data_IF_921948567832
#
_entry.id   IF_921948567832
#
_cell.length_a   1.000
_cell.length_b   1.000
_cell.length_c   1.000
_cell.angle_alpha   90.00
_cell.angle_beta   90.00
_cell.angle_gamma   90.00
#
_symmetry.space_group_name_H-M   'P 1'
#
loop_
_entity.id
_entity.type
_entity.pdbx_description
1 polymer ?
#
# COMPACT_ATOMS: atom_id res chain seq x y z
N UNK A 1 -5.58 4.71 13.60
CA UNK A 1 -5.26 3.61 12.50
C UNK A 1 -4.19 2.38 13.19
N UNK A 2 -4.33 1.35 12.50
CA UNK A 2 -3.74 -0.24 12.99
C UNK A 2 -2.74 -0.36 11.87
N UNK A 3 -1.96 -1.13 12.22
CA UNK A 3 -0.86 -1.60 10.75
C UNK A 3 -0.34 -2.51 11.82
N UNK A 4 -0.09 -3.90 11.10
CA UNK A 4 -0.07 -4.74 11.37
C UNK A 4 1.42 -5.22 10.73
N UNK A 5 2.24 -5.72 12.02
CA UNK A 5 4.22 -5.46 11.07
C UNK A 5 4.50 -6.87 11.70
N UNK A 6 5.34 -7.22 11.41
CA UNK A 6 6.08 -8.76 11.34
C UNK A 6 7.57 -8.16 11.57
N UNK A 7 8.23 -8.98 12.42
CA UNK A 7 9.91 -9.12 12.85
C UNK A 7 10.62 -9.72 11.89
N UNK A 8 11.47 -8.79 11.14
CA UNK A 8 12.31 -9.38 9.95
C UNK A 8 13.18 -10.33 10.01
N UNK A 9 13.50 -10.82 11.20
CA UNK A 9 14.56 -11.93 11.75
C UNK A 9 13.49 -13.01 11.58
N UNK A 10 12.29 -12.85 12.31
CA UNK A 10 11.45 -14.29 12.51
C UNK A 10 9.98 -13.87 12.21
N UNK A 11 9.71 -14.41 10.87
CA UNK A 11 8.03 -13.55 10.29
C UNK A 11 7.07 -14.77 11.34
N UNK A 12 7.01 -15.22 12.24
CA UNK A 12 5.94 -15.99 13.10
C UNK A 12 6.06 -14.74 14.37
N UNK A 13 6.29 -14.39 14.65
CA UNK A 13 6.50 -13.22 15.57
C UNK A 13 6.06 -11.29 14.60
N UNK A 14 4.85 -10.92 15.48
CA UNK A 14 4.00 -10.31 14.81
C UNK A 14 3.26 -8.85 15.85
N UNK A 15 2.94 -7.97 15.61
CA UNK A 15 2.57 -6.91 16.42
C UNK A 15 1.57 -5.83 15.58
N UNK A 16 0.57 -5.55 16.57
CA UNK A 16 -0.08 -4.52 15.40
C UNK A 16 0.21 -3.20 16.26
N UNK A 17 0.31 -2.04 15.22
CA UNK A 17 0.84 -1.06 15.71
C UNK A 17 -0.35 -0.07 15.99
N UNK A 18 -0.81 0.56 16.99
CA UNK A 18 -1.87 1.38 16.86
C UNK A 18 -1.33 2.40 17.17
N UNK A 19 -2.06 4.11 16.34
CA UNK A 19 -1.87 5.38 16.39
C UNK A 19 -2.95 5.66 15.75
N UNK A 20 -3.03 7.31 15.73
CA UNK A 20 -3.47 8.21 15.08
C UNK A 20 -2.83 9.12 13.63
N UNK A 21 -3.90 9.05 12.91
CA UNK A 21 -3.77 9.54 11.45
C UNK A 21 -4.39 11.13 11.73
N UNK A 22 -4.13 11.84 11.36
CA UNK A 22 -4.38 13.30 10.94
C UNK A 22 -4.50 13.24 9.50
N UNK A 23 -6.14 12.63 9.04
CA UNK A 23 -6.33 12.59 7.59
C UNK A 23 -6.25 14.23 6.42
N UNK A 24 -6.31 15.40 7.66
CA UNK A 24 -6.37 16.47 7.16
C UNK A 24 -5.65 17.10 7.01
N UNK A 25 -3.92 16.68 7.23
CA UNK A 25 -2.72 16.91 7.08
C UNK A 25 -1.81 16.41 5.69
N UNK A 26 -1.95 16.69 4.50
CA UNK A 26 -1.79 15.67 3.80
C UNK A 26 -0.77 17.27 2.67
N UNK A 27 -0.02 16.80 1.92
CA UNK A 27 0.63 18.39 1.25
C UNK A 27 -0.32 17.92 -0.15
N UNK A 28 -0.05 19.08 -1.09
CA UNK A 28 -0.54 19.28 -1.76
C UNK A 28 -0.01 18.05 -3.03
N UNK A 29 -0.81 17.96 -3.88
CA UNK A 29 -1.09 16.60 -4.76
C UNK A 29 -0.94 15.27 -4.19
N UNK A 30 -1.13 15.21 -2.64
CA UNK A 30 -0.87 13.72 -2.33
C UNK A 30 -2.64 13.57 -1.75
N UNK A 31 -2.62 12.13 -1.82
CA UNK A 31 -4.20 11.52 -1.56
C UNK A 31 -3.90 10.43 -0.32
N UNK A 32 -4.82 10.61 0.78
CA UNK A 32 -4.99 9.60 1.41
C UNK A 32 -6.00 8.43 1.17
N UNK A 33 -5.61 7.23 0.82
CA UNK A 33 -6.59 5.99 0.44
C UNK A 33 -7.08 5.29 2.37
N UNK A 34 -7.61 4.46 2.22
CA UNK A 34 -8.27 3.31 3.29
C UNK A 34 -7.99 2.16 2.59
N UNK A 35 -7.43 1.41 2.75
CA UNK A 35 -7.32 -0.34 2.37
C UNK A 35 -8.54 -0.75 2.74
N UNK A 36 -9.10 -1.64 1.89
CA UNK A 36 -10.39 -2.08 2.22
C UNK A 36 -10.54 -3.58 2.67
N UNK A 37 -9.46 -4.31 1.27
CA UNK A 37 -9.27 -5.55 0.99
C UNK A 37 -8.52 -6.46 0.68
N UNK A 38 -7.73 -7.12 0.72
CA UNK A 38 -6.36 -7.50 0.88
C UNK A 38 -6.23 -8.79 0.56
N UNK A 39 -5.19 -9.53 -0.14
CA UNK A 39 -5.15 -10.86 -0.67
C UNK A 39 -3.65 -11.46 0.31
N UNK A 40 -4.02 -12.63 1.12
CA UNK A 40 -2.79 -12.80 2.30
C UNK A 40 -2.94 -14.14 1.27
N UNK A 41 -1.70 -14.32 0.97
CA UNK A 41 -2.05 -16.16 0.21
C UNK A 41 0.10 -16.46 1.25
N UNK A 42 0.23 -17.36 0.55
CA UNK A 42 1.25 -18.05 0.60
C UNK A 42 2.57 -17.49 -0.44
N UNK A 43 1.83 -16.23 -0.87
CA UNK A 43 3.21 -15.49 -1.74
C UNK A 43 3.55 -14.26 -0.47
N UNK A 44 2.85 -13.93 0.42
CA UNK A 44 3.33 -13.00 0.95
C UNK A 44 4.18 -13.12 2.07
N UNK A 45 3.79 -15.09 2.99
CA UNK A 45 4.93 -15.29 3.35
C UNK A 45 6.52 -15.48 2.71
N UNK A 46 6.81 -15.72 1.75
CA UNK A 46 7.82 -15.74 0.79
C UNK A 46 8.32 -14.36 0.60
N UNK A 47 6.94 -13.27 0.83
CA UNK A 47 7.74 -12.16 1.21
C UNK A 47 8.64 -11.64 2.16
N UNK A 48 7.88 -11.62 3.22
CA UNK A 48 8.17 -11.75 4.51
C UNK A 48 10.10 -12.96 4.74
N UNK A 49 9.70 -13.91 4.36
CA UNK A 49 11.14 -14.44 4.60
C UNK A 49 12.38 -14.09 3.17
N UNK A 50 11.75 -13.60 2.33
CA UNK A 50 12.59 -13.29 1.49
C UNK A 50 12.74 -11.84 1.58
N UNK A 51 12.11 -11.01 2.39
CA UNK A 51 12.44 -9.78 2.65
C UNK A 51 13.70 -8.61 2.44
N UNK A 52 14.40 -9.04 3.47
CA UNK A 52 16.00 -8.64 3.50
C UNK A 52 16.98 -8.70 1.97
N UNK A 53 16.63 -9.80 1.29
CA UNK A 53 17.38 -10.39 0.22
C UNK A 53 16.87 -9.64 -0.83
N UNK A 54 15.24 -9.48 -0.90
CA UNK A 54 14.31 -9.21 -2.64
C UNK A 54 14.09 -7.61 -2.18
N UNK A 55 14.54 -6.86 -0.52
CA UNK A 55 13.91 -5.93 -0.76
C UNK A 55 12.51 -5.35 -0.06
N UNK A 56 11.51 -6.33 0.25
CA UNK A 56 9.99 -6.31 0.43
C UNK A 56 9.83 -5.49 1.35
N UNK A 57 10.82 -5.41 1.98
CA UNK A 57 10.52 -4.49 3.86
C UNK A 57 10.35 -2.60 3.09
N UNK A 58 11.41 -2.95 2.03
CA UNK A 58 11.37 -1.19 1.58
C UNK A 58 10.07 -0.45 1.15
N UNK A 59 9.38 -1.26 0.58
CA UNK A 59 7.97 -1.06 0.11
C UNK A 59 6.90 -0.14 0.89
N UNK A 60 7.13 -0.57 2.25
CA UNK A 60 5.94 0.11 3.39
C UNK A 60 6.81 0.41 4.16
N UNK A 61 7.85 1.17 5.03
CA UNK A 61 8.14 1.01 6.17
C UNK A 61 7.50 1.12 7.47
N UNK A 62 7.48 0.28 8.51
CA UNK A 62 6.65 0.00 9.35
C UNK A 62 6.97 1.36 10.59
N UNK A 63 5.69 1.81 11.26
CA UNK A 63 5.77 2.95 12.23
C UNK A 63 5.91 2.02 13.44
N UNK A 64 6.78 3.10 14.26
CA UNK A 64 7.32 2.95 15.50
C UNK A 64 8.52 1.77 15.75
N UNK A 65 9.50 1.71 14.34
CA UNK A 65 10.64 0.64 14.35
C UNK A 65 11.83 1.49 14.52
N UNK A 66 11.60 2.10 15.85
CA UNK A 66 13.12 2.52 16.54
C UNK A 66 15.12 1.70 15.91
N UNK A 67 14.28 0.45 15.79
CA UNK A 67 15.64 -0.73 15.44
C UNK A 67 15.56 -1.16 14.05
N UNK A 68 14.63 -0.87 13.51
CA UNK A 68 14.47 -1.39 12.42
C UNK A 68 14.58 -2.81 12.59
N UNK A 69 13.59 -3.66 13.20
CA UNK A 69 13.65 -4.50 13.61
C UNK A 69 12.31 -4.93 13.17
N UNK A 70 11.07 -4.12 12.67
CA UNK A 70 10.03 -4.61 12.02
C UNK A 70 9.51 -3.88 10.80
N UNK A 71 8.84 -4.61 9.59
CA UNK A 71 8.48 -4.82 8.82
C UNK A 71 7.08 -4.88 8.29
N UNK A 72 6.22 -4.63 7.20
CA UNK A 72 5.20 -4.40 6.22
C UNK A 72 5.21 -5.28 5.22
N UNK A 73 4.61 -6.66 5.73
CA UNK A 73 4.86 -7.22 4.11
C UNK A 73 3.49 -6.60 3.45
N UNK A 74 4.06 -5.90 1.89
CA UNK A 74 3.17 -6.03 1.04
C UNK A 74 2.26 -6.68 0.93
N UNK A 75 0.92 -6.42 0.58
CA UNK A 75 -0.17 -7.34 0.06
C UNK A 75 -1.03 -6.48 -1.38
N UNK A 76 -1.33 -7.20 -2.62
CA UNK A 76 -2.38 -7.11 -3.23
C UNK A 76 -3.31 -6.60 -2.72
N UNK A 77 -4.56 -5.50 -2.84
CA UNK A 77 -5.71 -5.21 -2.57
C UNK A 77 -6.10 -4.08 -3.49
N UNK A 78 -7.44 -3.68 -2.57
CA UNK A 78 -8.57 -2.71 -2.87
C UNK A 78 -8.64 -1.46 -1.64
N UNK A 79 -8.06 -0.40 -2.45
CA UNK A 79 -8.58 0.76 -1.16
C UNK A 79 -9.39 1.75 -1.94
N UNK A 80 -10.12 2.55 -0.97
CA UNK A 80 -10.75 3.82 -1.48
C UNK A 80 -9.93 5.37 -1.15
N UNK A 81 -10.18 6.17 -2.16
CA UNK A 81 -9.85 7.59 -1.63
C UNK A 81 -10.83 8.10 -0.79
N UNK A 82 -9.70 8.72 0.57
CA UNK A 82 -10.88 9.14 1.75
C UNK A 82 -10.50 10.60 1.95
N UNK A 83 -9.41 11.11 1.00
CA UNK A 83 -8.96 12.13 0.94
C UNK A 83 -8.02 13.08 0.01
N UNK A 84 -8.12 14.31 -1.09
CA UNK A 84 -7.34 14.03 -1.68
C UNK A 84 -7.05 15.92 -2.18
N UNK A 85 -5.70 16.41 -2.02
CA UNK A 85 -5.09 16.99 -2.53
C UNK A 85 -4.92 17.51 -3.64
N UNK A 86 -5.25 16.26 -4.91
CA UNK A 86 -4.78 15.76 -6.33
C UNK A 86 -6.37 16.24 -7.15
N UNK A 87 -5.43 17.72 -8.08
CA UNK A 87 -6.98 17.94 -8.84
C UNK A 87 -7.13 16.80 -10.07
N UNK A 88 -6.84 16.17 -9.85
CA UNK A 88 -7.14 14.52 -11.42
C UNK A 88 -7.26 13.74 -10.24
N UNK A 89 -7.30 13.28 -8.88
CA UNK A 89 -8.29 11.90 -8.06
C UNK A 89 -9.27 12.56 -7.22
N UNK A 90 -10.45 12.21 -7.42
CA UNK A 90 -11.46 12.52 -6.44
C UNK A 90 -11.38 11.54 -5.70
N UNK A 91 -11.93 12.37 -3.90
CA UNK A 91 -12.74 11.49 -3.00
C UNK A 91 -13.68 9.93 -3.74
N UNK A 92 -13.92 9.08 -2.77
CA UNK A 92 -14.20 7.98 -3.54
C UNK A 92 -14.08 7.09 -4.65
N UNK A 93 -12.39 7.74 -5.42
CA UNK A 93 -12.45 6.50 -6.23
C UNK A 93 -11.41 5.12 -5.37
N UNK A 94 -11.80 4.40 -6.30
CA UNK A 94 -11.26 3.02 -5.81
C UNK A 94 -10.31 2.78 -6.72
N UNK A 95 -9.07 1.81 -6.21
CA UNK A 95 -8.29 1.61 -6.62
C UNK A 95 -7.48 0.29 -5.99
N UNK A 96 -7.01 -0.11 -7.04
CA UNK A 96 -6.29 -1.80 -6.86
C UNK A 96 -4.36 -1.57 -6.99
N UNK A 97 -3.90 -1.99 -6.08
CA UNK A 97 -2.60 -2.29 -5.92
C UNK A 97 -1.51 -2.78 -4.98
N UNK A 98 -0.45 -2.63 -4.50
CA UNK A 98 0.51 -2.86 -3.67
C UNK A 98 -0.26 -1.78 -2.60
N UNK A 99 -0.50 -2.61 -1.16
CA UNK A 99 -0.90 -1.84 -0.11
C UNK A 99 -0.08 -2.64 0.98
N UNK A 100 0.67 -1.48 2.31
CA UNK A 100 0.67 -2.45 3.46
C UNK A 100 -0.49 -2.96 3.59
N UNK A 101 -0.23 -3.66 5.17
CA UNK A 101 -1.50 -4.27 6.00
C UNK A 101 -2.00 -3.38 7.49
N UNK A 102 -2.21 -2.63 6.70
CA UNK A 102 -2.79 -1.19 7.52
C UNK A 102 -4.03 -0.32 6.68
N UNK A 103 -4.66 0.24 7.69
CA UNK A 103 -6.12 0.56 7.48
C UNK A 103 -5.84 2.01 6.24
N UNK A 104 -4.66 2.64 6.73
CA UNK A 104 -4.62 4.04 6.04
C UNK A 104 -3.01 3.61 5.18
N UNK A 105 -3.19 4.75 3.94
CA UNK A 105 -1.74 5.00 3.29
C UNK A 105 -2.45 5.87 2.45
N UNK A 106 -0.80 6.81 2.57
CA UNK A 106 -0.60 8.09 2.14
C UNK A 106 0.27 7.97 0.86
N UNK A 107 -0.60 8.41 -0.60
CA UNK A 107 -0.16 8.03 -2.14
C UNK A 107 0.25 9.94 -2.50
N UNK A 108 0.98 9.49 -3.43
CA UNK A 108 1.97 10.68 -4.06
C UNK A 108 1.49 10.67 -5.54
N UNK A 109 0.12 10.56 -6.56
CA UNK A 109 0.21 9.82 -7.74
C UNK A 109 0.88 10.92 -8.60
N UNK A 110 1.57 10.65 -9.62
CA UNK A 110 2.53 10.92 -10.65
C UNK A 110 1.88 10.09 -12.03
N UNK A 111 2.50 11.12 -13.30
CA UNK A 111 2.19 10.03 -14.45
C UNK A 111 0.66 9.65 -14.94
N UNK A 112 -0.07 10.30 -14.41
CA UNK A 112 -1.72 9.99 -14.01
C UNK A 112 -2.10 9.75 -15.57
N UNK A 113 -2.61 8.41 -16.14
CA UNK A 113 -4.19 8.48 -17.29
C UNK A 113 -5.16 8.32 -16.50
N UNK A 114 -6.16 7.85 -17.49
CA UNK A 114 -7.85 7.56 -16.83
C UNK A 114 -7.49 6.09 -16.14
N UNK A 115 -6.59 5.02 -16.91
CA UNK A 115 -6.26 3.74 -15.91
C UNK A 115 -5.52 3.82 -14.89
N UNK A 116 -4.89 4.17 -14.34
CA UNK A 116 -3.77 4.32 -13.62
C UNK A 116 -3.02 5.41 -13.44
N UNK A 117 -2.16 5.46 -12.19
CA UNK A 117 -1.12 6.15 -11.67
C UNK A 117 0.28 5.28 -11.48
N UNK A 118 1.23 6.36 -10.60
CA UNK A 118 2.61 5.60 -10.33
C UNK A 118 2.26 6.58 -8.96
N UNK A 119 3.30 6.12 -7.88
CA UNK A 119 3.22 6.48 -6.02
C UNK A 119 4.51 7.16 -6.70
N UNK A 120 4.49 8.34 -6.10
CA UNK A 120 6.18 9.56 -6.55
C UNK A 120 6.72 9.15 -5.32
N UNK A 121 6.10 8.69 -3.80
CA UNK A 121 6.87 8.42 -2.98
C UNK A 121 8.69 8.09 -3.04
N UNK A 122 9.28 8.94 -2.12
CA UNK A 122 11.04 8.57 -2.36
C UNK A 122 11.04 7.09 -1.94
N UNK A 123 10.49 6.68 -0.75
CA UNK A 123 11.50 4.98 -0.47
C UNK A 123 11.17 4.14 -1.27
N UNK A 124 10.05 4.10 -3.04
CA UNK A 124 9.63 3.28 -3.53
C UNK A 124 10.22 3.28 -4.60
N UNK A 125 10.91 4.83 -5.03
CA UNK A 125 11.23 4.87 -6.31
C UNK A 125 12.21 3.93 -7.16
N UNK A 126 13.15 3.22 -6.53
CA UNK A 126 13.81 2.42 -6.89
C UNK A 126 13.73 1.28 -7.33
N UNK A 127 11.99 0.89 -6.46
CA UNK A 127 11.39 -0.37 -6.67
C UNK A 127 10.74 -0.43 -7.96
N UNK A 128 10.49 -2.16 -8.26
CA UNK A 128 10.10 -1.99 -9.79
C UNK A 128 8.44 -1.49 -9.70
N UNK A 129 8.39 -1.02 -10.90
CA UNK A 129 7.42 -0.20 -11.00
C UNK A 129 6.02 -0.65 -11.10
N UNK A 130 5.83 -1.77 -11.32
CA UNK A 130 4.64 -2.78 -11.02
C UNK A 130 3.86 -2.31 -9.60
N UNK A 131 5.07 -2.89 -8.48
CA UNK A 131 4.96 -2.25 -7.52
C UNK A 131 4.91 -0.79 -6.77
N UNK A 132 4.35 0.01 -7.75
CA UNK A 132 3.78 1.13 -7.48
C UNK A 132 2.83 1.82 -7.90
N UNK A 133 2.50 1.28 -9.03
CA UNK A 133 1.67 1.49 -9.93
C UNK A 133 -0.22 0.74 -9.10
N UNK A 134 -1.00 1.95 -9.65
CA UNK A 134 -2.52 1.90 -9.05
C UNK A 134 -3.52 1.81 -10.29
N UNK A 135 -4.16 0.96 -10.31
CA UNK A 135 -5.46 0.67 -10.94
C UNK A 135 -6.60 1.97 -10.49
N UNK A 136 -6.94 2.30 -11.64
CA UNK A 136 -8.01 3.17 -10.78
C UNK A 136 -9.39 2.41 -11.75
N UNK A 137 -9.96 2.34 -10.82
CA UNK A 137 -11.58 1.64 -10.85
C UNK A 137 -12.52 2.47 -11.65
N UNK A 138 -13.30 2.37 -12.56
CA UNK A 138 -14.85 2.64 -12.37
C UNK A 138 -15.28 1.83 -11.84
N UNK A 139 -16.94 1.92 -11.71
CA UNK A 139 -17.34 1.24 -10.91
C UNK A 139 -18.48 -0.28 -11.05
N UNK A 140 -17.60 0.28 -12.82
CA UNK A 140 -18.30 -1.41 -13.62
C UNK A 140 -17.06 -2.17 -13.32
N UNK A 141 -16.00 -2.23 -12.73
CA UNK A 141 -14.76 -3.54 -12.40
C UNK A 141 -15.12 -3.84 -11.43
N UNK A 142 -15.33 -5.42 -11.63
CA UNK A 142 -15.45 -6.52 -10.40
C UNK A 142 -14.23 -6.69 -9.80
N UNK A 143 -14.17 -6.62 -8.58
CA UNK A 143 -13.23 -7.40 -8.18
C UNK A 143 -12.71 -8.81 -8.30
N UNK A 144 -13.90 -9.74 -8.53
CA UNK A 144 -13.54 -10.95 -9.62
C UNK A 144 -12.67 -10.94 -10.81
N UNK A 145 -12.98 -9.43 -11.50
CA UNK A 145 -12.28 -9.73 -12.64
C UNK A 145 -10.54 -9.24 -12.66
N UNK A 146 -10.53 -8.69 -11.68
CA UNK A 146 -9.36 -7.94 -11.10
C UNK A 146 -8.51 -9.45 -10.77
N UNK A 147 -9.09 -10.22 -9.55
CA UNK A 147 -8.66 -11.22 -9.10
C UNK A 147 -7.89 -12.24 -9.74
N UNK A 148 -8.28 -12.43 -11.06
CA UNK A 148 -8.03 -13.18 -12.58
C UNK A 148 -6.62 -12.90 -13.09
N UNK A 149 -6.05 -11.70 -12.26
CA UNK A 149 -4.66 -11.02 -12.76
C UNK A 149 -3.74 -10.87 -11.94
N UNK A 150 -4.15 -11.29 -10.85
CA UNK A 150 -3.56 -11.42 -8.97
C UNK A 150 -2.22 -12.80 -9.35
N UNK A 151 -2.89 -13.89 -10.30
CA UNK A 151 -1.89 -14.98 -10.61
C UNK A 151 -0.69 -15.41 -11.31
#
# INVERSE_FOLDING_TARGET
>A
MKEFQTLKGDITKTRIFEGEIDLDVIDDDEIIVRVETFSFTANNISYGVAGDTLGYWQFFPAKENIDDQWGCIPMWGFAKVISSRHKEIQENERLFGYFPPSDYLKLKPTKITEQNFLDAVSHRKDLPIISNKYLRLDGAVSYTHLRAHET
#
